data_IF_802328103513
#
_entry.id   IF_802328103513
#
_cell.length_a   1.000
_cell.length_b   1.000
_cell.length_c   1.000
_cell.angle_alpha   90.00
_cell.angle_beta   90.00
_cell.angle_gamma   90.00
#
_symmetry.space_group_name_H-M   'P 1'
#
loop_
_entity.id
_entity.type
_entity.pdbx_description
1 polymer ?
#
# COMPACT_ATOMS: atom_id res chain seq x y z
N UNK A 1 -12.21 19.41 -10.46
CA UNK A 1 -10.51 19.65 -10.94
C UNK A 1 -10.02 18.92 -9.70
N UNK A 2 -9.07 18.47 -10.25
CA UNK A 2 -7.69 17.54 -9.54
C UNK A 2 -6.82 18.35 -9.04
N UNK A 3 -6.89 17.99 -7.48
CA UNK A 3 -5.64 19.35 -6.71
C UNK A 3 -5.36 17.94 -6.13
N UNK A 4 -5.66 16.67 -5.70
CA UNK A 4 -5.18 15.80 -4.67
C UNK A 4 -5.00 14.78 -5.65
N UNK A 5 -4.11 13.80 -5.21
CA UNK A 5 -3.83 12.73 -6.33
C UNK A 5 -3.50 11.55 -4.93
N UNK A 6 -3.74 10.59 -4.82
CA UNK A 6 -3.00 9.10 -4.00
C UNK A 6 -2.57 8.65 -5.26
N UNK A 7 -1.05 7.79 -5.12
CA UNK A 7 -0.65 6.53 -5.88
C UNK A 7 -0.68 5.60 -4.98
N UNK A 8 -0.61 4.50 -5.29
CA UNK A 8 -0.27 3.39 -4.71
C UNK A 8 0.82 2.73 -5.57
N UNK A 9 1.79 2.54 -4.78
CA UNK A 9 3.47 1.73 -4.96
C UNK A 9 3.61 0.81 -4.28
N UNK A 10 3.78 -0.52 -4.45
CA UNK A 10 4.39 -1.87 -4.38
C UNK A 10 5.60 -2.26 -4.80
N UNK A 11 6.49 -1.62 -5.35
CA UNK A 11 7.68 -1.91 -6.22
C UNK A 11 7.54 -2.25 -7.35
N UNK A 12 6.46 -3.29 -7.88
CA UNK A 12 5.96 -3.50 -9.21
C UNK A 12 6.44 -2.91 -10.21
N UNK A 13 6.55 -2.84 -11.53
CA UNK A 13 6.62 -2.60 -12.69
C UNK A 13 5.23 -1.64 -12.97
N UNK A 14 4.28 -2.23 -12.41
CA UNK A 14 2.85 -1.53 -12.86
C UNK A 14 2.99 -0.45 -11.81
N UNK A 15 3.42 -0.48 -10.39
CA UNK A 15 2.79 0.64 -10.06
C UNK A 15 4.02 1.46 -9.95
N UNK A 16 5.08 1.53 -10.61
CA UNK A 16 6.24 2.12 -11.42
C UNK A 16 5.65 3.31 -12.03
N UNK A 17 4.90 2.90 -13.17
CA UNK A 17 4.43 2.74 -14.26
C UNK A 17 3.11 4.29 -13.60
N UNK A 18 2.40 3.37 -12.12
CA UNK A 18 1.47 3.54 -11.99
C UNK A 18 1.36 5.57 -11.38
N UNK A 19 2.80 5.53 -10.84
CA UNK A 19 3.65 6.80 -10.44
C UNK A 19 4.14 7.75 -11.29
N UNK A 20 4.59 7.46 -12.72
CA UNK A 20 4.47 8.36 -14.25
C UNK A 20 3.39 8.79 -14.09
N UNK A 21 2.40 8.23 -14.30
CA UNK A 21 0.90 8.86 -15.06
C UNK A 21 0.59 9.48 -13.88
N UNK A 22 0.65 9.43 -12.58
CA UNK A 22 0.34 10.33 -11.57
C UNK A 22 0.78 11.38 -11.26
N UNK A 23 2.25 11.65 -11.75
CA UNK A 23 2.94 12.83 -11.63
C UNK A 23 2.84 13.53 -13.17
N UNK A 24 2.51 13.14 -14.15
CA UNK A 24 2.14 13.36 -15.39
C UNK A 24 1.13 14.49 -15.46
N UNK A 25 -0.22 13.45 -14.53
CA UNK A 25 -1.42 14.32 -14.84
C UNK A 25 -1.37 15.53 -13.28
N UNK A 26 -0.37 15.44 -12.44
CA UNK A 26 0.05 16.37 -11.28
C UNK A 26 0.80 17.32 -11.76
N UNK A 27 1.42 17.17 -12.26
CA UNK A 27 2.05 18.52 -13.38
C UNK A 27 1.48 19.43 -14.28
N UNK A 28 0.71 18.83 -14.84
CA UNK A 28 -0.79 19.38 -15.54
C UNK A 28 -1.26 20.07 -14.72
N UNK A 29 -2.12 19.84 -13.77
CA UNK A 29 -3.30 20.29 -13.05
C UNK A 29 -2.62 20.77 -11.88
N UNK A 30 -1.41 20.61 -11.66
CA UNK A 30 -0.41 21.54 -10.55
C UNK A 30 -1.01 20.81 -9.11
N UNK A 31 -1.73 19.96 -9.30
CA UNK A 31 -2.10 19.12 -7.73
C UNK A 31 -0.78 18.22 -6.69
N UNK A 32 -1.34 18.40 -5.81
CA UNK A 32 -0.44 17.83 -4.50
C UNK A 32 -0.48 16.21 -5.08
N UNK A 33 0.75 15.32 -4.82
CA UNK A 33 0.76 13.44 -5.23
C UNK A 33 1.01 12.98 -3.68
N UNK A 34 -0.03 12.31 -2.90
CA UNK A 34 -0.03 11.54 -1.89
C UNK A 34 0.79 10.04 -2.62
N UNK A 35 2.58 9.85 -2.39
CA UNK A 35 2.52 8.06 -2.59
C UNK A 35 2.76 7.23 -1.23
N UNK A 36 1.36 6.45 -1.57
CA UNK A 36 1.37 5.78 -0.16
C UNK A 36 1.65 3.85 -0.43
N UNK A 37 2.86 3.41 0.06
CA UNK A 37 2.64 2.43 0.09
C UNK A 37 1.84 1.58 1.50
N UNK A 38 1.40 0.44 1.15
CA UNK A 38 0.28 0.05 2.11
C UNK A 38 1.26 -1.89 2.34
N UNK A 39 1.47 -2.28 3.95
CA UNK A 39 1.91 -3.50 4.01
C UNK A 39 1.10 -4.06 4.78
N UNK A 40 0.59 -5.37 4.27
CA UNK A 40 0.11 -6.66 5.17
C UNK A 40 0.84 -7.00 6.14
N UNK A 41 1.14 -7.54 7.43
CA UNK A 41 2.00 -8.59 8.01
C UNK A 41 0.76 -10.08 7.61
N UNK A 42 1.74 -10.93 7.75
CA UNK A 42 0.69 -12.50 8.02
C UNK A 42 -0.01 -12.73 8.58
N UNK A 43 -0.78 -13.30 8.83
CA UNK A 43 -2.34 -13.66 10.26
C UNK A 43 -1.12 -14.25 11.19
N UNK A 44 -0.53 -14.96 10.84
CA UNK A 44 0.57 -15.48 11.49
C UNK A 44 1.07 -14.57 13.11
N UNK A 45 1.30 -13.35 12.56
CA UNK A 45 2.33 -12.58 12.79
C UNK A 45 1.18 -11.17 13.72
N UNK A 46 0.13 -10.83 13.43
CA UNK A 46 -0.43 -9.95 13.18
C UNK A 46 -1.72 -9.68 13.98
N UNK A 47 -2.05 -10.77 15.13
CA UNK A 47 -3.68 -11.26 15.69
C UNK A 47 -3.46 -12.18 16.77
N UNK A 48 -2.35 -11.92 17.77
CA UNK A 48 -2.28 -13.03 19.00
C UNK A 48 -2.50 -12.21 20.23
N UNK A 49 -3.24 -11.48 19.99
CA UNK A 49 -3.40 -10.61 21.71
C UNK A 49 -4.41 -11.08 22.14
N UNK A 50 -5.74 -11.22 21.87
CA UNK A 50 -6.42 -11.56 22.31
C UNK A 50 -8.22 -13.20 22.04
N UNK A 51 -7.50 -13.72 21.53
CA UNK A 51 -8.43 -14.68 20.77
C UNK A 51 -8.11 -16.38 21.22
N UNK A 52 -7.23 -16.34 22.56
CA UNK A 52 -7.00 -17.72 22.51
C UNK A 52 -6.90 -17.83 24.00
N UNK A 53 -7.92 -16.98 25.09
CA UNK A 53 -7.86 -17.32 26.60
C UNK A 53 -9.17 -18.36 26.67
N UNK A 54 -9.84 -18.65 25.89
CA UNK A 54 -11.05 -19.00 26.09
C UNK A 54 -11.24 -20.76 25.48
N UNK A 55 -10.15 -21.73 25.07
CA UNK A 55 -10.38 -22.86 24.49
C UNK A 55 -9.41 -23.61 25.87
N UNK A 56 -9.06 -24.19 26.41
CA UNK A 56 -8.01 -25.17 26.91
C UNK A 56 -7.73 -26.34 26.27
N UNK A 57 -6.45 -25.89 25.49
CA UNK A 57 -6.43 -26.92 24.99
C UNK A 57 -5.65 -28.10 25.57
N UNK A 58 -5.56 -28.44 25.87
CA UNK A 58 -4.86 -30.11 26.37
C UNK A 58 -4.63 -31.10 25.29
N UNK A 59 -3.35 -30.88 25.15
CA UNK A 59 -2.88 -31.94 23.95
C UNK A 59 -1.82 -30.85 23.29
N UNK A 60 -1.24 -29.68 22.73
CA UNK A 60 0.04 -29.78 22.23
C UNK A 60 0.79 -28.99 23.02
N UNK A 61 2.30 -29.26 22.42
CA UNK A 61 3.38 -29.50 23.62
C UNK A 61 3.65 -27.88 23.37
N UNK A 62 4.20 -27.65 24.63
CA UNK A 62 4.12 -25.95 25.02
C UNK A 62 5.56 -25.51 24.41
N UNK A 63 6.40 -25.75 23.36
CA UNK A 63 7.57 -25.06 23.26
C UNK A 63 7.44 -24.23 22.35
N UNK A 64 5.54 -23.95 21.35
CA UNK A 64 5.08 -22.91 20.61
C UNK A 64 5.58 -21.64 21.37
N UNK A 65 5.41 -21.48 22.30
CA UNK A 65 5.47 -20.20 22.97
C UNK A 65 6.00 -19.24 23.32
N UNK A 66 7.22 -19.51 23.06
CA UNK A 66 8.58 -18.69 22.79
C UNK A 66 8.82 -17.74 21.96
N UNK A 67 8.37 -17.46 20.58
CA UNK A 67 8.62 -16.51 19.48
C UNK A 67 7.90 -15.19 19.56
N UNK A 68 7.99 -14.77 20.26
CA UNK A 68 7.35 -12.89 20.56
C UNK A 68 8.53 -12.45 20.22
N UNK A 69 9.41 -12.60 20.34
CA UNK A 69 11.09 -11.91 19.91
C UNK A 69 10.85 -12.08 18.16
N UNK A 70 10.73 -12.88 17.69
CA UNK A 70 10.80 -12.99 16.05
C UNK A 70 10.09 -12.52 15.36
N UNK A 71 9.00 -12.78 16.03
CA UNK A 71 7.41 -12.17 15.15
C UNK A 71 7.95 -10.26 15.36
N UNK A 72 8.27 -9.94 16.18
CA UNK A 72 8.50 -8.12 16.33
C UNK A 72 9.63 -7.97 15.23
N UNK A 73 10.45 -8.85 15.44
CA UNK A 73 11.60 -9.11 14.53
C UNK A 73 11.72 -8.60 13.29
N UNK A 74 10.62 -9.90 12.51
CA UNK A 74 10.04 -10.03 11.08
C UNK A 74 9.30 -8.73 10.98
N UNK A 75 8.54 -8.52 11.82
CA UNK A 75 7.09 -6.82 11.04
C UNK A 75 8.33 -6.12 10.81
N UNK A 76 9.68 -5.66 11.79
CA UNK A 76 10.38 -4.36 11.47
C UNK A 76 11.10 -4.88 10.26
N UNK A 77 11.14 -5.95 9.83
CA UNK A 77 12.08 -6.00 9.01
C UNK A 77 11.79 -5.82 7.59
N UNK A 78 9.88 -6.28 7.60
CA UNK A 78 9.22 -5.94 6.85
C UNK A 78 8.83 -4.83 6.57
N UNK A 79 8.76 -4.12 7.43
CA UNK A 79 8.47 -2.11 7.33
C UNK A 79 9.70 -1.65 6.54
N UNK A 80 10.69 -1.92 7.02
CA UNK A 80 12.00 -1.49 6.17
C UNK A 80 11.98 -1.71 5.10
N UNK A 81 11.60 -2.43 4.37
CA UNK A 81 11.62 -3.29 2.84
C UNK A 81 10.35 -2.18 2.46
N UNK A 82 9.72 -2.11 2.73
CA UNK A 82 8.16 -1.12 2.18
C UNK A 82 8.73 0.49 2.31
N UNK A 83 9.59 0.78 3.63
CA UNK A 83 10.32 1.79 3.67
C UNK A 83 10.92 2.19 2.41
N UNK A 84 12.05 1.10 2.09
CA UNK A 84 12.57 1.64 0.84
C UNK A 84 11.91 1.79 -0.29
N UNK A 85 11.16 0.70 -0.65
CA UNK A 85 10.18 1.14 -1.72
C UNK A 85 9.55 2.52 -1.66
N UNK A 86 9.37 3.35 -0.43
CA UNK A 86 8.90 4.59 -0.74
C UNK A 86 9.54 5.83 -0.74
N UNK A 87 11.24 5.56 -0.32
CA UNK A 87 12.40 5.83 -0.43
C UNK A 87 12.78 6.25 -2.13
N UNK A 88 12.88 5.12 -2.33
CA UNK A 88 13.11 4.54 -3.97
C UNK A 88 12.24 5.72 -5.19
N UNK A 89 10.79 5.81 -4.57
CA UNK A 89 9.85 6.16 -5.43
C UNK A 89 10.26 8.10 -4.94
N UNK A 90 10.65 8.40 -4.08
CA UNK A 90 10.22 9.29 -3.53
C UNK A 90 11.69 10.27 -4.34
N UNK A 91 12.57 9.53 -4.51
CA UNK A 91 13.83 9.81 -4.97
C UNK A 91 13.61 9.93 -6.14
N UNK A 92 13.05 9.22 -6.77
CA UNK A 92 12.90 9.41 -8.27
C UNK A 92 11.88 10.82 -8.57
N UNK A 93 11.20 10.85 -7.96
CA UNK A 93 10.25 12.03 -8.46
C UNK A 93 11.12 13.19 -7.87
N UNK A 94 11.72 13.49 -6.80
CA UNK A 94 13.03 14.38 -6.79
C UNK A 94 13.13 15.07 -8.07
N UNK A 95 13.91 13.23 -8.47
CA UNK A 95 15.02 13.63 -9.22
C UNK A 95 14.62 13.99 -10.50
N UNK A 96 13.07 13.72 -10.92
CA UNK A 96 12.58 13.61 -12.50
C UNK A 96 11.35 15.64 -12.03
N UNK A 97 11.20 15.76 -11.20
CA UNK A 97 9.82 16.41 -11.25
C UNK A 97 9.82 17.30 -9.88
N UNK A 98 10.87 18.00 -9.42
CA UNK A 98 11.41 18.88 -8.16
C UNK A 98 10.38 20.04 -7.39
N UNK A 99 9.76 20.28 -8.87
CA UNK A 99 8.80 21.43 -8.54
C UNK A 99 7.47 20.53 -8.15
N UNK A 100 7.04 19.07 -8.10
CA UNK A 100 5.87 18.74 -7.76
C UNK A 100 5.98 18.40 -6.11
N UNK A 101 4.78 18.48 -5.29
CA UNK A 101 4.25 18.67 -4.03
C UNK A 101 4.49 17.42 -3.77
N UNK A 102 5.16 16.92 -2.75
CA UNK A 102 4.77 15.42 -2.89
C UNK A 102 4.93 15.43 -1.14
N UNK A 103 4.07 14.19 -0.50
CA UNK A 103 4.77 13.15 -0.13
C UNK A 103 4.33 12.10 0.32
N UNK A 104 4.83 10.70 1.53
CA UNK A 104 4.76 10.06 1.33
C UNK A 104 4.67 9.19 2.33
N UNK A 105 3.65 8.08 2.76
CA UNK A 105 2.99 7.15 3.31
C UNK A 105 2.88 5.67 3.50
N UNK A 106 3.79 5.72 4.45
CA UNK A 106 3.65 3.89 4.80
C UNK A 106 2.51 3.46 5.91
N UNK A 107 1.63 2.41 5.68
CA UNK A 107 0.66 2.28 6.31
C UNK A 107 0.38 0.50 6.72
N UNK A 108 0.01 0.15 7.47
CA UNK A 108 -0.06 -1.24 7.86
C UNK A 108 -1.36 -1.64 8.06
N UNK A 109 -1.78 -2.93 7.32
CA UNK A 109 -3.43 -3.42 7.10
C UNK A 109 -3.81 -3.90 5.95
N UNK A 110 -4.91 -4.26 5.66
CA UNK A 110 -5.72 -4.34 4.46
C UNK A 110 -5.04 -3.47 3.41
N UNK A 111 -4.50 -3.92 2.13
CA UNK A 111 -3.88 -2.85 1.07
C UNK A 111 -5.20 -2.16 0.32
N UNK A 112 -6.18 -2.72 0.44
CA UNK A 112 -7.15 -1.71 -0.64
C UNK A 112 -8.27 -0.62 0.20
N UNK A 113 -8.21 -1.44 1.65
CA UNK A 113 -9.15 -0.92 2.51
C UNK A 113 -8.05 0.70 3.15
N UNK A 114 -6.84 0.39 3.32
CA UNK A 114 -5.97 1.52 3.43
C UNK A 114 -5.50 2.50 2.38
N UNK A 115 -6.01 2.18 1.12
CA UNK A 115 -5.87 3.08 -0.14
C UNK A 115 -6.93 3.73 -0.26
N UNK A 116 -8.43 3.29 -0.06
CA UNK A 116 -9.64 3.84 -0.17
C UNK A 116 -10.17 4.71 1.64
N UNK A 117 -9.65 3.98 2.35
CA UNK A 117 -9.84 4.89 4.04
C UNK A 117 -8.68 6.54 3.42
N UNK A 118 -7.63 5.81 3.01
CA UNK A 118 -6.84 7.16 3.26
C UNK A 118 -7.30 8.32 2.35
N UNK A 119 -7.98 7.80 1.02
CA UNK A 119 -8.46 8.62 0.08
C UNK A 119 -9.58 9.46 -0.03
N UNK A 120 -10.28 8.99 1.06
CA UNK A 120 -11.85 9.60 1.54
C UNK A 120 -11.60 10.29 2.60
N UNK A 121 -10.76 10.05 3.47
CA UNK A 121 -10.30 11.17 4.84
C UNK A 121 -9.47 12.18 4.26
N UNK A 122 -8.26 11.89 3.54
CA UNK A 122 -7.67 13.04 3.03
C UNK A 122 -8.27 13.69 1.74
N UNK A 123 -9.45 13.54 1.64
CA UNK A 123 -10.05 14.33 0.16
C UNK A 123 -9.35 14.46 -1.05
N UNK A 124 -8.98 12.85 -1.33
CA UNK A 124 -8.13 13.22 -2.83
C UNK A 124 -9.34 13.00 -3.42
N UNK A 125 -8.81 13.51 -5.22
CA UNK A 125 -9.93 13.68 -6.46
C UNK A 125 -9.58 12.57 -7.03
N UNK A 126 -8.05 11.63 -7.06
CA UNK A 126 -7.82 10.63 -8.08
C UNK A 126 -7.34 10.00 -7.09
N UNK A 127 -7.18 8.51 -7.72
CA UNK A 127 -6.85 7.32 -6.66
C UNK A 127 -5.66 6.95 -8.39
N UNK A 128 -4.86 6.20 -8.15
CA UNK A 128 -3.72 5.87 -9.15
C UNK A 128 -3.15 4.49 -9.08
N UNK A 129 -3.12 3.61 -9.17
CA UNK A 129 -3.02 1.55 -8.99
C UNK A 129 -2.41 1.26 -10.22
N UNK A 130 -1.32 0.42 -10.28
CA UNK A 130 -1.62 -0.38 -10.98
C UNK A 130 -2.71 -1.86 -11.32
N UNK A 131 -2.47 -2.06 -12.37
CA UNK A 131 -3.82 -3.11 -12.90
C UNK A 131 -3.22 -4.24 -11.73
N UNK A 132 -2.34 -4.40 -11.77
CA UNK A 132 -1.75 -5.88 -10.99
C UNK A 132 -0.87 -5.50 -10.12
N UNK A 133 -0.29 -6.06 -8.69
CA UNK A 133 0.60 -6.03 -7.76
C UNK A 133 1.77 -6.89 -8.18
N UNK A 134 2.66 -7.36 -7.63
CA UNK A 134 3.60 -7.65 -7.57
C UNK A 134 3.43 -9.37 -7.44
N UNK A 135 2.57 -9.60 -7.10
CA UNK A 135 2.31 -11.34 -7.13
C UNK A 135 1.38 -12.18 -8.03
N UNK A 136 1.04 -10.86 -8.84
CA UNK A 136 -0.22 -11.38 -9.63
C UNK A 136 0.15 -11.50 -11.01
N UNK A 137 0.01 -12.69 -11.80
CA UNK A 137 0.75 -13.38 -12.91
C UNK A 137 -0.26 -12.92 -14.00
N UNK A 138 -1.89 -13.23 -13.92
CA UNK A 138 -2.47 -13.11 -14.54
C UNK A 138 -2.86 -11.54 -15.97
N UNK A 139 -2.31 -11.65 -17.29
CA UNK A 139 -2.55 -10.48 -17.86
C UNK A 139 -3.72 -10.02 -18.03
N UNK A 140 -4.82 -10.23 -17.77
CA UNK A 140 -6.31 -10.44 -18.37
C UNK A 140 -7.29 -9.82 -17.49
N UNK A 141 -6.59 -9.99 -15.95
CA UNK A 141 -7.07 -10.11 -14.72
C UNK A 141 -7.32 -8.65 -14.04
N UNK A 142 -7.84 -7.73 -13.30
CA UNK A 142 -7.32 -6.47 -12.41
C UNK A 142 -6.97 -7.41 -11.04
N UNK A 143 -6.43 -7.01 -10.72
CA UNK A 143 -5.63 -7.40 -9.58
C UNK A 143 -6.94 -7.10 -8.22
N UNK A 144 -6.73 -7.96 -7.45
CA UNK A 144 -7.81 -8.06 -6.27
C UNK A 144 -7.66 -6.72 -5.41
N UNK A 145 -6.60 -5.80 -5.38
CA UNK A 145 -6.48 -4.69 -4.80
C UNK A 145 -7.19 -3.86 -5.70
N UNK A 146 -6.72 -3.64 -7.44
CA UNK A 146 -7.50 -3.11 -8.11
C UNK A 146 -9.18 -2.70 -8.14
N UNK A 147 -9.22 -3.90 -7.97
CA UNK A 147 -10.75 -4.49 -8.42
C UNK A 147 -11.43 -3.84 -7.17
N UNK A 148 -11.08 -4.00 -5.52
CA UNK A 148 -11.41 -3.00 -4.53
C UNK A 148 -11.39 -1.82 -4.18
N UNK A 149 -10.90 -1.45 -5.05
CA UNK A 149 -10.37 0.02 -4.87
C UNK A 149 -11.64 0.90 -6.19
N UNK A 150 -11.41 0.29 -6.90
CA UNK A 150 -12.80 0.92 -8.22
C UNK A 150 -13.71 0.69 -7.73
N UNK A 151 -14.13 -0.38 -6.71
CA UNK A 151 -15.73 -0.52 -6.36
C UNK A 151 -15.77 -0.15 -5.41
N UNK A 152 -15.14 0.77 -4.46
CA UNK A 152 -15.54 1.35 -3.35
C UNK A 152 -14.87 2.46 -3.31
N UNK A 153 -13.81 3.13 -4.11
CA UNK A 153 -13.50 4.66 -3.74
C UNK A 153 -14.63 5.35 -4.14
N UNK A 154 -14.14 6.67 -3.43
CA UNK A 154 -15.33 7.39 -3.66
C UNK A 154 -15.49 8.80 -4.58
N UNK A 155 -14.10 8.47 -4.92
CA UNK A 155 -13.35 9.57 -6.42
C UNK A 155 -13.03 8.77 -7.54
N UNK A 156 -12.20 9.22 -8.14
CA UNK A 156 -11.93 8.89 -9.03
C UNK A 156 -10.87 7.79 -9.44
N UNK A 157 -10.89 6.96 -10.25
CA UNK A 157 -9.66 5.83 -10.13
C UNK A 157 -9.12 5.58 -11.53
N UNK A 158 -7.70 5.51 -11.92
CA UNK A 158 -7.27 5.68 -12.93
C UNK A 158 -6.28 3.85 -12.74
N UNK A 159 -6.76 3.54 -13.67
CA UNK A 159 -5.69 1.70 -13.38
C UNK A 159 -4.86 1.76 -14.36
N UNK A 160 -3.51 1.90 -14.10
CA UNK A 160 -2.84 1.71 -15.37
C UNK A 160 -2.06 0.18 -15.48
N UNK A 161 -1.78 0.19 -16.81
CA UNK A 161 -1.63 -1.36 -17.30
C UNK A 161 -0.03 -1.66 -18.07
#
# INVERSE_FOLDING_TARGET
MITKILVGVDGSKNSEKALDYALEIAEKFSASVLILNVFQPPPEFGYQANTFSQFPMSGYPQDTIGNQSNNSAFIIDLRKVHEAVLSKAAERVIKLKPMLKITTELKEGNISSQIIETAANGGFDLIVVGHLGESEIKEFLLGSTSEKVVHQARCAVLIVK
#
